data_IF_824116784224
#
_entry.id   IF_824116784224
#
_cell.length_a   1.000
_cell.length_b   1.000
_cell.length_c   1.000
_cell.angle_alpha   90.00
_cell.angle_beta   90.00
_cell.angle_gamma   90.00
#
_symmetry.space_group_name_H-M   'P 1'
#
loop_
_entity.id
_entity.type
_entity.pdbx_description
1 polymer ?
#
# COMPACT_ATOMS: atom_id res chain seq x y z
N UNK A 1 -13.79 -77.55 -40.80
CA UNK A 1 -14.46 -76.02 -39.72
C UNK A 1 -14.04 -75.90 -38.86
N UNK A 2 -13.25 -76.71 -38.10
CA UNK A 2 -12.95 -76.70 -36.64
C UNK A 2 -11.47 -75.94 -36.48
N UNK A 3 -10.48 -76.11 -37.13
CA UNK A 3 -9.45 -75.28 -37.25
C UNK A 3 -9.60 -73.76 -37.36
N UNK A 4 -10.37 -73.01 -38.43
CA UNK A 4 -10.29 -71.40 -38.53
C UNK A 4 -10.90 -70.50 -37.04
N UNK A 5 -11.84 -71.39 -36.55
CA UNK A 5 -12.59 -70.89 -35.08
C UNK A 5 -10.94 -71.01 -34.00
N UNK A 6 -10.48 -71.30 -34.11
CA UNK A 6 -8.96 -71.54 -33.15
C UNK A 6 -8.21 -70.50 -33.67
N UNK A 7 -7.48 -70.29 -34.96
CA UNK A 7 -7.22 -69.13 -35.57
C UNK A 7 -7.95 -67.98 -35.32
N UNK A 8 -9.27 -67.76 -35.15
CA UNK A 8 -9.74 -66.33 -34.87
C UNK A 8 -9.50 -66.17 -33.30
N UNK A 9 -9.79 -67.59 -32.65
CA UNK A 9 -9.54 -66.95 -31.49
C UNK A 9 -8.09 -66.92 -31.26
N UNK A 10 -7.22 -67.14 -31.05
CA UNK A 10 -5.91 -66.81 -30.75
C UNK A 10 -5.22 -65.56 -31.26
N UNK A 11 -5.81 -65.23 -32.80
CA UNK A 11 -6.06 -63.73 -32.82
C UNK A 11 -6.67 -62.71 -32.32
N UNK A 12 -7.95 -63.15 -31.62
CA UNK A 12 -8.25 -61.80 -30.57
C UNK A 12 -7.96 -61.94 -29.29
N UNK A 13 -7.02 -63.32 -29.01
CA UNK A 13 -6.15 -63.37 -27.76
C UNK A 13 -5.12 -62.06 -27.69
N UNK A 14 -4.33 -62.21 -28.68
CA UNK A 14 -3.40 -61.44 -29.05
C UNK A 14 -3.67 -60.23 -29.13
N UNK A 15 -4.54 -59.61 -30.05
CA UNK A 15 -5.27 -58.51 -30.05
C UNK A 15 -5.41 -57.54 -28.91
N UNK A 16 -6.23 -59.12 -27.95
CA UNK A 16 -6.66 -58.44 -26.52
C UNK A 16 -5.71 -58.40 -25.62
N UNK A 17 -4.42 -59.15 -25.76
CA UNK A 17 -3.41 -58.74 -25.29
C UNK A 17 -2.32 -57.39 -25.26
N UNK A 18 -2.64 -57.39 -26.69
CA UNK A 18 -1.63 -56.50 -27.29
C UNK A 18 -2.37 -55.23 -27.12
N UNK A 19 -3.63 -54.67 -26.47
CA UNK A 19 -4.53 -53.63 -26.08
C UNK A 19 -4.63 -53.26 -24.80
N UNK A 20 -4.02 -54.68 -24.28
CA UNK A 20 -4.16 -54.62 -22.79
C UNK A 20 -3.00 -54.12 -22.16
N UNK A 21 -1.84 -54.60 -23.01
CA UNK A 21 -0.57 -54.09 -22.76
C UNK A 21 -0.04 -52.86 -23.41
N UNK A 22 -0.68 -52.33 -23.90
CA UNK A 22 -0.63 -50.70 -24.76
C UNK A 22 -1.57 -49.89 -23.66
N UNK A 23 -2.73 -50.46 -23.41
CA UNK A 23 -3.06 -49.77 -21.94
C UNK A 23 -2.39 -49.68 -20.83
N UNK A 24 -1.80 -50.49 -20.52
CA UNK A 24 -0.78 -50.29 -19.11
C UNK A 24 0.01 -49.71 -19.65
N UNK A 25 0.97 -49.45 -21.06
CA UNK A 25 2.17 -48.59 -20.82
C UNK A 25 1.58 -47.04 -21.06
N UNK A 26 0.07 -46.63 -21.69
CA UNK A 26 -0.23 -45.39 -22.13
C UNK A 26 -0.71 -45.12 -20.46
N UNK A 27 -1.07 -46.14 -19.37
CA UNK A 27 -1.28 -45.74 -18.30
C UNK A 27 -0.47 -44.67 -17.71
N UNK A 28 -0.90 -43.68 -17.17
CA UNK A 28 0.16 -42.91 -15.87
C UNK A 28 0.00 -43.26 -15.21
N UNK A 29 1.69 -42.97 -14.51
CA UNK A 29 2.07 -43.66 -13.39
C UNK A 29 1.35 -42.82 -12.50
N UNK A 30 0.95 -43.84 -11.32
CA UNK A 30 0.70 -43.16 -10.00
C UNK A 30 1.58 -42.23 -9.48
N UNK A 31 0.75 -40.91 -8.73
CA UNK A 31 2.06 -39.84 -8.16
C UNK A 31 1.96 -40.72 -7.23
N UNK A 32 3.51 -40.74 -6.66
CA UNK A 32 4.48 -41.70 -5.19
C UNK A 32 3.37 -40.95 -4.04
N UNK A 33 3.11 -41.80 -3.06
CA UNK A 33 2.62 -41.67 -1.90
C UNK A 33 2.79 -40.27 -0.84
N UNK A 34 4.40 -39.56 -1.18
CA UNK A 34 5.00 -39.00 -0.26
C UNK A 34 4.83 -37.49 -0.81
N UNK A 35 4.41 -37.38 -2.47
CA UNK A 35 3.79 -35.98 -3.14
C UNK A 35 1.92 -35.76 -3.20
N UNK A 36 2.16 -34.62 -2.95
CA UNK A 36 0.65 -33.91 -2.96
C UNK A 36 0.69 -33.45 -4.57
N UNK A 37 -0.12 -33.06 -5.32
CA UNK A 37 -0.82 -32.63 -6.62
C UNK A 37 -1.68 -31.43 -6.18
N UNK A 38 -1.30 -30.17 -6.82
CA UNK A 38 -2.45 -29.38 -6.55
C UNK A 38 -2.40 -28.46 -7.81
N UNK A 39 -3.30 -28.38 -8.57
CA UNK A 39 -3.10 -26.76 -9.67
C UNK A 39 -3.68 -25.63 -9.22
N UNK A 40 -3.36 -25.00 -10.31
CA UNK A 40 -3.60 -23.20 -10.29
C UNK A 40 -3.43 -22.27 -10.53
N UNK A 41 -3.26 -20.82 -10.37
CA UNK A 41 -2.63 -19.91 -10.77
C UNK A 41 -1.57 -18.93 -10.06
N UNK A 42 -0.91 -18.94 -11.18
CA UNK A 42 0.54 -17.94 -10.54
C UNK A 42 -0.68 -16.29 -10.24
N UNK A 43 -0.23 -15.66 -8.93
CA UNK A 43 -0.63 -14.82 -8.79
C UNK A 43 0.53 -13.38 -8.02
N UNK A 44 -0.16 -12.17 -7.77
CA UNK A 44 0.89 -11.53 -7.12
C UNK A 44 0.21 -9.92 -6.71
N UNK A 45 0.60 -9.41 -5.59
CA UNK A 45 0.57 -8.22 -4.89
C UNK A 45 0.21 -6.91 -5.74
N UNK A 46 -1.06 -7.04 -6.08
CA UNK A 46 -1.70 -5.76 -6.88
C UNK A 46 -1.67 -4.46 -6.15
N UNK A 47 -0.57 -3.55 -6.32
CA UNK A 47 -1.35 -1.98 -5.71
C UNK A 47 -1.83 -1.25 -6.49
N UNK A 48 -3.02 -0.84 -6.39
CA UNK A 48 -4.32 0.51 -6.94
C UNK A 48 -3.60 1.63 -6.62
N UNK A 49 -3.35 2.59 -8.10
CA UNK A 49 -2.74 3.91 -7.89
C UNK A 49 -4.20 4.84 -7.56
N UNK A 50 -4.21 5.28 -6.95
CA UNK A 50 -5.54 6.58 -7.46
C UNK A 50 -5.52 7.85 -7.05
N UNK A 51 -6.19 8.80 -7.77
CA UNK A 51 -6.38 10.08 -7.77
C UNK A 51 -6.63 9.99 -6.07
N UNK A 52 -6.21 11.37 -5.82
CA UNK A 52 -6.38 11.67 -3.99
C UNK A 52 -6.85 13.40 -4.15
N UNK A 53 -6.63 13.84 -5.30
CA UNK A 53 -7.40 15.53 -5.82
C UNK A 53 -7.62 15.09 -7.30
N UNK A 54 -8.77 16.33 -7.39
CA UNK A 54 -9.59 16.46 -8.31
C UNK A 54 -8.58 17.31 -9.74
N UNK A 55 -8.55 17.06 -10.98
CA UNK A 55 -7.49 17.65 -11.95
C UNK A 55 -7.62 17.07 -12.95
N UNK A 56 -7.31 17.82 -14.08
CA UNK A 56 -7.25 17.10 -15.72
C UNK A 56 -5.79 16.85 -15.53
N UNK A 57 -5.62 15.46 -16.27
CA UNK A 57 -4.22 14.74 -16.41
C UNK A 57 -3.44 15.81 -17.46
N UNK A 58 -2.02 16.59 -17.42
CA UNK A 58 -1.45 17.35 -17.67
C UNK A 58 -0.51 16.48 -18.35
N UNK A 59 0.07 15.61 -17.72
CA UNK A 59 1.35 14.32 -18.24
C UNK A 59 1.22 13.17 -17.50
N UNK A 60 1.32 11.99 -18.34
CA UNK A 60 1.17 10.81 -18.06
C UNK A 60 2.35 10.28 -18.59
N UNK A 61 3.46 9.11 -17.66
CA UNK A 61 4.72 9.00 -17.76
C UNK A 61 4.18 7.02 -17.74
N UNK A 62 2.77 7.02 -17.54
CA UNK A 62 2.16 5.40 -17.41
C UNK A 62 2.10 4.96 -18.50
N UNK A 63 3.08 3.78 -19.01
CA UNK A 63 3.26 2.66 -20.05
C UNK A 63 3.19 1.67 -19.65
N UNK A 64 2.10 0.59 -20.06
CA UNK A 64 1.91 -1.02 -19.22
C UNK A 64 3.20 -1.94 -20.16
N UNK A 65 3.73 -2.43 -18.86
CA UNK A 65 4.72 -3.28 -18.95
C UNK A 65 5.92 -2.63 -18.20
N UNK A 66 6.08 -1.98 -18.19
CA UNK A 66 7.17 -0.59 -17.90
C UNK A 66 7.18 -0.47 -16.69
N UNK A 67 8.37 -1.26 -15.97
CA UNK A 67 9.12 -1.37 -14.43
C UNK A 67 9.60 0.29 -14.30
N UNK A 68 8.90 0.39 -12.57
CA UNK A 68 8.90 1.74 -11.92
C UNK A 68 9.59 1.80 -10.66
N UNK A 69 10.08 2.30 -10.46
CA UNK A 69 10.46 2.65 -8.90
C UNK A 69 9.42 3.61 -7.65
N UNK A 70 9.86 3.01 -6.26
CA UNK A 70 9.06 3.16 -5.74
C UNK A 70 9.48 5.34 -5.71
N UNK A 71 8.70 5.94 -6.02
CA UNK A 71 8.15 7.72 -5.84
C UNK A 71 8.82 8.52 -7.70
N UNK A 72 8.80 7.28 -8.34
CA UNK A 72 8.31 7.48 -10.05
C UNK A 72 7.38 8.09 -10.02
N UNK A 73 7.63 9.36 -10.84
CA UNK A 73 6.52 10.48 -11.30
C UNK A 73 5.59 9.20 -12.21
N UNK A 74 4.64 9.26 -11.89
CA UNK A 74 3.56 8.28 -13.17
C UNK A 74 2.71 9.18 -13.35
N UNK A 75 1.85 10.74 -12.85
CA UNK A 75 1.56 11.37 -13.47
C UNK A 75 1.51 12.70 -12.90
N UNK A 76 1.01 13.88 -13.65
CA UNK A 76 0.60 15.17 -12.87
C UNK A 76 -0.82 16.01 -13.56
N UNK A 77 -1.43 16.18 -12.43
CA UNK A 77 -2.24 16.86 -12.92
C UNK A 77 -2.34 18.43 -12.62
N UNK A 78 -3.29 18.86 -13.61
CA UNK A 78 -3.14 20.43 -13.09
C UNK A 78 -3.50 20.70 -11.90
N UNK A 79 -2.60 22.05 -11.69
CA UNK A 79 -2.08 21.81 -10.09
C UNK A 79 -2.72 23.66 -9.86
N UNK A 80 -2.41 24.41 -11.23
CA UNK A 80 -2.54 25.84 -11.17
C UNK A 80 -3.74 26.42 -9.77
N UNK A 81 -5.01 26.12 -9.35
CA UNK A 81 -6.09 26.37 -8.60
C UNK A 81 -5.41 25.89 -7.46
N UNK A 82 -4.81 24.84 -7.28
CA UNK A 82 -4.16 24.71 -5.88
C UNK A 82 -2.74 25.59 -5.50
N UNK A 83 -2.23 25.86 -6.33
CA UNK A 83 -1.16 26.65 -5.96
C UNK A 83 -1.38 28.25 -5.75
N UNK A 84 -2.35 28.67 -6.39
CA UNK A 84 -2.62 29.88 -6.44
C UNK A 84 -3.69 29.49 -4.36
N UNK A 85 -4.56 28.93 -4.51
CA UNK A 85 -5.04 28.62 -2.99
C UNK A 85 -3.91 28.86 -1.96
N UNK A 86 -2.82 28.16 -1.72
CA UNK A 86 -1.36 28.00 -0.84
C UNK A 86 -0.71 29.40 -1.33
N UNK A 87 -0.86 30.04 -2.19
CA UNK A 87 -0.61 31.50 -2.39
C UNK A 87 -1.15 32.34 -1.51
N UNK A 88 -2.48 31.91 -1.34
CA UNK A 88 -3.37 33.05 -1.11
C UNK A 88 -3.27 32.56 0.89
N UNK A 89 -3.42 31.68 0.87
CA UNK A 89 -2.65 31.74 2.16
C UNK A 89 -1.29 31.79 2.92
N UNK A 90 -0.61 31.83 2.08
CA UNK A 90 0.96 32.51 2.36
C UNK A 90 1.04 34.05 2.89
N UNK A 91 0.08 34.55 1.50
CA UNK A 91 -0.17 36.15 1.74
C UNK A 91 -0.73 36.67 2.84
N UNK A 92 -1.77 35.70 3.59
CA UNK A 92 -2.38 35.76 4.54
C UNK A 92 -1.51 36.12 5.94
N UNK A 93 -0.41 35.16 5.89
CA UNK A 93 0.44 35.01 6.77
C UNK A 93 1.45 36.05 6.72
N UNK A 94 1.94 36.56 5.65
CA UNK A 94 2.51 37.82 6.18
C UNK A 94 2.10 39.22 6.41
N UNK A 95 0.56 38.97 6.09
CA UNK A 95 -0.51 40.04 6.82
C UNK A 95 -0.37 40.10 8.26
N UNK A 96 -0.54 38.96 9.17
CA UNK A 96 -0.58 38.74 9.83
C UNK A 96 0.79 38.90 10.38
N UNK A 97 2.04 38.71 10.23
CA UNK A 97 3.88 38.89 10.62
C UNK A 97 3.21 40.61 10.56
N UNK A 98 2.89 41.65 9.78
CA UNK A 98 3.13 42.55 9.77
C UNK A 98 2.09 43.25 11.30
N UNK A 99 0.87 42.58 11.04
CA UNK A 99 -0.06 42.69 12.46
C UNK A 99 1.04 42.58 13.66
N UNK A 100 1.64 41.67 13.99
CA UNK A 100 2.11 41.03 14.81
C UNK A 100 3.63 42.20 15.02
N UNK A 101 4.14 42.69 14.17
CA UNK A 101 5.15 43.10 13.94
C UNK A 101 4.45 45.58 14.58
N UNK A 102 3.22 45.31 14.41
CA UNK A 102 2.90 46.58 14.84
C UNK A 102 2.61 46.59 16.22
N UNK A 103 1.95 45.16 16.31
CA UNK A 103 1.88 45.05 18.14
C UNK A 103 2.91 44.89 18.75
N UNK A 104 4.31 44.46 18.65
CA UNK A 104 5.49 44.41 19.28
C UNK A 104 5.84 46.09 19.54
N UNK A 105 5.88 47.06 17.86
CA UNK A 105 5.85 48.02 18.28
C UNK A 105 5.33 49.19 19.60
N UNK A 106 4.10 48.51 19.62
CA UNK A 106 3.19 49.13 20.82
C UNK A 106 4.17 48.88 21.50
N UNK A 107 3.96 47.71 21.84
CA UNK A 107 4.33 46.64 23.02
C UNK A 107 5.92 47.89 23.43
N UNK A 108 6.56 48.32 22.88
CA UNK A 108 7.83 48.46 23.27
C UNK A 108 7.65 50.36 23.38
N UNK A 109 6.59 50.58 23.32
CA UNK A 109 6.20 52.16 23.54
C UNK A 109 5.55 51.86 24.81
N UNK A 110 5.24 51.16 25.20
CA UNK A 110 4.64 51.13 26.80
C UNK A 110 5.13 50.97 27.04
N UNK A 111 6.46 49.43 27.76
CA UNK A 111 7.47 49.76 28.29
C UNK A 111 8.27 50.68 28.16
N UNK A 112 8.64 51.37 27.30
CA UNK A 112 9.39 52.67 27.96
C UNK A 112 8.61 53.33 28.74
N UNK A 113 7.15 53.88 28.47
CA UNK A 113 6.58 54.57 29.20
C UNK A 113 6.39 53.69 30.55
N UNK A 114 6.47 52.84 31.06
CA UNK A 114 6.32 51.46 32.14
C UNK A 114 7.53 52.31 32.53
N UNK A 115 9.00 52.23 31.82
CA UNK A 115 9.89 52.41 32.61
C UNK A 115 10.10 53.69 33.08
N UNK A 116 9.83 54.89 32.33
CA UNK A 116 9.36 56.18 33.04
C UNK A 116 8.77 56.36 34.05
N UNK A 117 7.34 55.44 34.04
CA UNK A 117 6.74 56.01 35.40
C UNK A 117 7.11 55.11 36.53
N UNK A 118 8.06 54.36 36.96
CA UNK A 118 8.77 53.57 37.67
C UNK A 118 10.10 54.14 38.48
N UNK A 119 10.71 55.03 37.37
CA UNK A 119 11.61 55.84 37.61
C UNK A 119 10.84 57.22 38.42
N UNK A 120 9.94 58.00 38.17
CA UNK A 120 9.48 58.87 38.73
C UNK A 120 8.60 58.07 40.25
N UNK A 121 8.07 57.38 40.24
CA UNK A 121 7.54 56.71 41.76
C UNK A 121 8.54 56.31 42.27
N UNK A 122 9.56 56.21 41.90
CA UNK A 122 10.90 55.80 42.51
C UNK A 122 11.58 56.81 43.26
N UNK A 123 11.90 58.30 41.98
CA UNK A 123 12.15 59.13 42.71
C UNK A 123 11.49 60.01 43.89
N UNK A 124 9.78 60.20 43.63
CA UNK A 124 8.92 60.68 44.19
C UNK A 124 8.57 60.18 46.11
N UNK A 125 9.13 58.45 46.12
CA UNK A 125 9.22 57.72 47.25
C UNK A 125 10.43 58.01 47.81
N UNK A 126 11.33 58.81 47.42
CA UNK A 126 12.71 59.03 48.05
C UNK A 126 12.44 60.73 48.79
N UNK A 127 11.79 61.11 47.86
CA UNK A 127 11.27 62.88 48.06
C UNK A 127 10.33 62.86 49.42
N UNK A 128 9.62 61.78 49.27
CA UNK A 128 8.65 61.85 50.03
C UNK A 128 9.30 61.56 51.93
N UNK A 129 10.37 60.90 51.70
CA UNK A 129 11.03 60.35 53.17
C UNK A 129 11.37 61.50 53.55
N UNK A 130 11.84 62.44 52.44
CA UNK A 130 12.59 63.55 53.13
C UNK A 130 11.70 64.88 53.04
N UNK A 131 10.63 64.55 53.32
CA UNK A 131 9.17 65.36 53.40
C UNK A 131 9.44 66.48 52.17
N UNK A 132 9.68 66.18 51.22
CA UNK A 132 9.83 67.30 49.88
C UNK A 132 8.43 67.32 49.56
N UNK A 133 7.82 66.54 49.25
CA UNK A 133 6.65 66.26 48.32
C UNK A 133 5.47 65.53 49.42
N UNK A 134 3.53 66.28 48.48
CA UNK A 134 2.80 65.15 49.74
C UNK A 134 2.65 63.98 49.46
N UNK A 135 2.22 62.87 49.74
CA UNK A 135 1.33 61.47 49.97
C UNK A 135 0.78 61.45 48.80
N UNK A 136 -0.55 62.06 48.39
CA UNK A 136 -1.01 62.21 46.92
C UNK A 136 -0.16 62.43 45.58
N UNK A 137 1.28 62.52 46.03
CA UNK A 137 1.77 63.11 44.50
C UNK A 137 2.37 61.45 44.10
N UNK A 138 2.83 60.69 45.80
CA UNK A 138 3.08 59.47 45.25
C UNK A 138 2.30 58.84 44.98
N UNK A 139 1.19 59.05 45.27
CA UNK A 139 -0.60 58.04 45.07
C UNK A 139 -0.32 57.91 43.36
N UNK A 140 -0.58 59.08 43.24
CA UNK A 140 -0.72 59.76 41.70
C UNK A 140 0.39 58.79 40.89
N UNK A 141 1.76 58.98 41.22
CA UNK A 141 2.47 58.96 40.27
C UNK A 141 2.59 56.96 40.46
N UNK A 142 1.61 56.57 41.45
CA UNK A 142 1.91 54.49 41.29
C UNK A 142 0.53 54.26 40.64
N UNK A 143 -0.07 55.26 40.54
CA UNK A 143 -1.22 55.12 39.90
C UNK A 143 -0.93 54.98 38.13
N UNK A 144 -0.13 55.65 37.94
CA UNK A 144 0.07 56.08 36.59
C UNK A 144 1.09 54.86 36.35
N UNK A 145 2.09 54.73 37.03
CA UNK A 145 2.85 53.19 36.90
C UNK A 145 1.89 51.54 37.08
N UNK A 146 0.71 51.48 37.72
CA UNK A 146 -0.22 50.41 37.78
C UNK A 146 -0.60 50.97 36.24
N UNK A 147 -1.09 51.62 35.56
CA UNK A 147 -1.57 51.99 34.45
C UNK A 147 -0.67 51.46 33.33
N UNK A 148 0.63 52.23 33.15
CA UNK A 148 1.25 51.60 32.41
C UNK A 148 1.79 49.89 32.35
N UNK A 149 2.16 49.57 33.47
CA UNK A 149 2.04 48.05 33.60
C UNK A 149 1.14 47.32 33.35
N UNK A 150 -0.64 47.73 34.02
CA UNK A 150 -1.37 47.04 32.66
C UNK A 150 -1.37 47.27 31.19
N UNK A 151 -1.28 47.93 30.62
CA UNK A 151 -1.19 48.51 29.23
C UNK A 151 0.35 47.62 28.56
N UNK A 152 1.32 47.55 29.13
CA UNK A 152 2.08 46.12 28.35
C UNK A 152 1.70 45.04 28.59
N UNK A 153 0.89 44.82 30.02
CA UNK A 153 -0.04 43.03 29.80
C UNK A 153 -1.03 43.12 29.16
N UNK A 154 -1.32 44.46 28.08
CA UNK A 154 -2.42 43.66 27.74
C UNK A 154 -2.17 43.98 26.26
N UNK A 155 -0.51 45.08 26.00
CA UNK A 155 0.24 44.46 24.04
C UNK A 155 0.67 43.45 24.79
N UNK A 156 1.01 42.75 25.38
CA UNK A 156 1.86 41.04 25.31
C UNK A 156 0.63 40.56 25.30
N UNK A 157 -0.61 40.04 25.73
CA UNK A 157 -1.52 39.62 25.15
C UNK A 157 -1.63 39.81 23.71
N UNK A 158 -1.75 40.65 23.36
CA UNK A 158 -2.32 41.43 22.05
C UNK A 158 -1.49 40.19 20.89
N UNK A 159 -0.09 40.59 21.02
CA UNK A 159 1.47 39.48 20.14
C UNK A 159 0.96 38.08 20.50
N UNK A 160 0.54 37.65 22.16
CA UNK A 160 0.40 36.45 22.12
C UNK A 160 -1.17 35.63 20.88
N UNK A 161 -1.75 36.55 21.23
CA UNK A 161 -3.18 36.53 20.10
C UNK A 161 -3.02 36.33 18.91
N UNK A 162 -2.01 37.42 18.38
CA UNK A 162 -1.54 36.97 16.68
C UNK A 162 -0.78 36.11 16.67
N UNK A 163 0.30 36.04 17.43
CA UNK A 163 0.86 34.63 16.74
C UNK A 163 0.20 33.48 17.03
N UNK A 164 -1.00 33.47 18.02
CA UNK A 164 -1.68 31.91 17.58
C UNK A 164 -2.45 31.52 16.29
N UNK A 165 -2.67 33.21 15.95
CA UNK A 165 -3.31 33.35 14.93
C UNK A 165 -2.76 32.51 13.65
N UNK A 166 -1.43 33.15 14.08
CA UNK A 166 0.06 32.72 12.27
C UNK A 166 0.23 30.80 12.51
N UNK A 167 0.19 30.84 13.89
CA UNK A 167 0.22 29.23 13.61
C UNK A 167 -1.22 28.57 13.47
N UNK A 168 -2.01 28.84 13.87
CA UNK A 168 -3.28 28.18 12.90
C UNK A 168 -3.25 28.45 11.60
N UNK A 169 -2.69 29.58 10.91
CA UNK A 169 -3.13 30.02 9.82
C UNK A 169 -1.55 28.92 8.87
N UNK A 170 -0.79 28.81 9.47
CA UNK A 170 0.36 28.11 8.90
C UNK A 170 0.08 26.71 8.84
N UNK A 171 -0.39 26.02 9.74
CA UNK A 171 -1.52 24.93 9.90
C UNK A 171 -2.06 24.33 8.61
N UNK A 172 -2.76 25.27 8.28
CA UNK A 172 -4.10 25.79 6.94
C UNK A 172 -2.75 25.53 5.91
N UNK A 173 -1.94 26.84 5.60
CA UNK A 173 -0.76 26.29 4.54
C UNK A 173 -0.56 25.39 4.45
N UNK A 174 0.01 24.72 5.55
CA UNK A 174 0.89 22.73 5.43
C UNK A 174 -0.46 22.36 4.55
N UNK A 175 -1.78 22.54 5.23
CA UNK A 175 -2.50 21.25 4.39
C UNK A 175 -3.20 21.73 2.98
N UNK A 176 -3.14 22.50 2.82
CA UNK A 176 -2.55 23.16 1.55
C UNK A 176 -1.61 22.91 0.65
N UNK A 177 -0.52 22.46 0.90
CA UNK A 177 0.57 22.43 0.46
C UNK A 177 0.62 20.85 0.43
N UNK A 178 -0.08 20.04 1.19
CA UNK A 178 -0.11 18.76 0.86
C UNK A 178 -1.40 18.32 -0.13
N UNK A 179 -1.99 19.30 -0.22
CA UNK A 179 -3.40 19.06 -1.46
C UNK A 179 -2.27 18.98 -3.00
N UNK A 180 -1.32 20.44 -2.85
CA UNK A 180 -0.97 20.39 -4.07
C UNK A 180 0.29 19.17 -4.39
N UNK A 181 0.84 19.14 -3.12
CA UNK A 181 2.01 17.91 -3.24
C UNK A 181 0.96 16.61 -4.28
N UNK A 182 0.08 15.98 -3.72
CA UNK A 182 -1.23 14.91 -4.46
C UNK A 182 -1.31 14.98 -5.84
N UNK A 183 -1.51 16.40 -6.36
CA UNK A 183 -1.40 16.83 -7.89
C UNK A 183 -0.41 15.77 -8.71
N UNK A 184 0.55 15.32 -7.76
CA UNK A 184 1.41 14.50 -8.44
C UNK A 184 2.03 13.02 -7.62
N UNK A 185 1.46 12.60 -8.87
CA UNK A 185 1.06 10.97 -8.78
C UNK A 185 1.97 10.35 -8.94
N UNK A 186 2.83 9.84 -7.58
CA UNK A 186 4.02 9.04 -7.67
C UNK A 186 4.04 7.01 -7.60
N UNK A 187 4.55 6.19 -7.71
CA UNK A 187 4.87 5.34 -7.30
C UNK A 187 4.74 4.98 -6.17
N UNK A 188 3.95 4.19 -5.64
CA UNK A 188 3.85 3.67 -4.05
C UNK A 188 4.93 2.85 -4.03
N UNK A 189 5.15 2.02 -4.47
CA UNK A 189 6.06 0.73 -4.74
C UNK A 189 7.04 0.69 -5.49
N UNK A 190 7.92 -0.37 -5.70
CA UNK A 190 8.90 -0.89 -6.92
C UNK A 190 7.61 -1.87 -7.58
N UNK A 191 7.81 -1.66 -9.00
CA UNK A 191 7.22 -2.87 -9.50
C UNK A 191 7.15 -2.69 -11.23
N UNK A 192 5.69 -3.27 -11.70
CA UNK A 192 5.84 -3.09 -13.81
C UNK A 192 4.50 -2.51 -13.14
N UNK A 193 4.10 -1.23 -14.14
CA UNK A 193 2.76 -0.91 -14.88
C UNK A 193 1.52 -2.43 -15.24
N UNK A 194 1.17 -2.92 -14.57
CA UNK A 194 0.04 -3.49 -15.06
C UNK A 194 -0.98 -3.37 -15.92
N UNK A 195 -1.96 -2.55 -15.19
CA UNK A 195 -2.74 -1.24 -16.18
C UNK A 195 -2.61 0.10 -16.37
N UNK A 196 -2.96 0.90 -17.54
CA UNK A 196 -3.06 2.13 -17.03
C UNK A 196 -4.62 2.04 -17.34
N UNK A 197 -5.24 3.14 -16.21
CA UNK A 197 -6.50 3.37 -16.41
C UNK A 197 -7.17 4.85 -16.92
N UNK A 198 -5.82 5.78 -17.14
CA UNK A 198 -6.03 7.22 -17.60
C UNK A 198 -5.68 7.63 -18.71
N UNK A 199 -5.87 8.55 -19.20
CA UNK A 199 -5.36 9.35 -20.80
C UNK A 199 -5.02 11.21 -19.97
N UNK A 200 -4.02 11.54 -21.03
CA UNK A 200 -3.62 12.69 -20.80
C UNK A 200 -4.80 13.28 -21.47
N UNK A 201 -5.47 14.69 -20.74
CA UNK A 201 -6.18 15.65 -20.77
C UNK A 201 -7.94 14.88 -19.86
N UNK A 202 -7.85 13.72 -19.44
CA UNK A 202 -9.07 13.25 -18.89
C UNK A 202 -8.89 13.81 -17.43
N UNK A 203 -10.41 14.75 -17.00
CA UNK A 203 -10.40 14.57 -15.57
C UNK A 203 -10.90 14.24 -14.72
N UNK A 204 -9.75 13.75 -13.68
CA UNK A 204 -10.13 13.01 -12.71
C UNK A 204 -10.84 13.53 -11.27
N UNK A 205 -11.23 12.46 -10.31
CA UNK A 205 -12.32 12.78 -9.43
C UNK A 205 -11.12 11.57 -8.15
N UNK A 206 -11.13 12.28 -6.73
CA UNK A 206 -10.59 12.02 -5.41
C UNK A 206 -11.12 10.28 -5.60
N UNK A 207 -10.07 8.99 -5.43
CA UNK A 207 -10.50 7.90 -5.48
C UNK A 207 -10.59 7.58 -6.84
N UNK A 208 -10.32 7.86 -8.11
CA UNK A 208 -10.73 7.34 -9.45
C UNK A 208 -9.09 6.68 -9.72
N UNK A 209 -9.34 5.41 -9.97
CA UNK A 209 -7.85 4.23 -10.79
C UNK A 209 -7.50 4.92 -11.42
N UNK A 210 -6.15 5.43 -11.35
CA UNK A 210 -4.90 5.97 -12.28
C UNK A 210 -4.07 4.32 -13.19
N UNK A 211 -3.64 3.75 -12.43
CA UNK A 211 -2.80 2.42 -12.62
C UNK A 211 -2.89 1.40 -11.50
N UNK A 212 -2.84 0.20 -12.23
CA UNK A 212 -2.35 -1.01 -11.10
C UNK A 212 -1.22 -0.97 -11.11
N UNK A 213 -0.08 -1.18 -10.35
CA UNK A 213 1.30 -1.46 -10.72
C UNK A 213 1.33 -3.16 -9.06
N UNK A 214 2.13 -3.97 -9.95
CA UNK A 214 2.59 -4.66 -9.41
C UNK A 214 3.93 -5.85 -9.29
N UNK A 215 4.57 -5.82 -8.17
CA UNK A 215 5.21 -6.41 -7.99
C UNK A 215 5.93 -8.06 -8.33
N UNK A 216 6.10 -7.84 -9.58
CA UNK A 216 6.99 -8.79 -10.17
C UNK A 216 8.20 -10.32 -9.61
N UNK A 217 8.90 -9.47 -8.17
CA UNK A 217 9.96 -9.94 -8.04
C UNK A 217 9.77 -11.20 -7.08
N UNK A 218 8.36 -10.90 -6.16
CA UNK A 218 7.85 -12.16 -5.77
C UNK A 218 6.39 -12.86 -6.44
N UNK A 219 6.02 -14.18 -6.54
CA UNK A 219 4.35 -13.91 -6.99
C UNK A 219 4.38 -15.28 -6.29
N UNK A 220 3.13 -14.99 -5.33
CA UNK A 220 2.08 -16.48 -5.32
C UNK A 220 1.67 -17.17 -6.34
N UNK A 221 1.90 -18.70 -5.95
CA UNK A 221 0.90 -19.93 -6.91
C UNK A 221 -0.05 -20.15 -5.20
N UNK A 222 -1.07 -19.80 -6.03
CA UNK A 222 -2.41 -20.61 -5.44
C UNK A 222 -3.22 -21.10 -6.06
N UNK A 223 -2.96 -22.84 -5.16
CA UNK A 223 -3.54 -23.91 -5.32
C UNK A 223 -4.64 -24.36 -4.43
N UNK A 224 -5.65 -25.76 -5.05
CA UNK A 224 -6.31 -25.92 -4.00
C UNK A 224 -5.96 -27.64 -3.97
N UNK A 225 -6.09 -27.82 -2.78
CA UNK A 225 -5.70 -28.85 -2.36
C UNK A 225 -7.34 -29.77 -1.28
N UNK A 226 -7.40 -31.15 -1.95
CA UNK A 226 -8.35 -31.92 -0.76
C UNK A 226 -8.36 -31.84 0.69
N UNK A 227 -9.60 -31.24 1.39
CA UNK A 227 -9.61 -31.66 2.80
C UNK A 227 -8.70 -32.57 3.24
N UNK A 228 -9.52 -33.34 2.66
CA UNK A 228 -8.64 -35.13 3.59
C UNK A 228 -6.89 -35.44 3.22
N UNK A 229 -6.22 -34.20 2.57
CA UNK A 229 -4.98 -34.57 2.48
C UNK A 229 -4.74 -33.10 3.37
N UNK A 230 -5.23 -32.36 3.88
CA UNK A 230 -5.00 -30.91 4.85
C UNK A 230 -3.72 -31.53 5.81
N UNK A 231 -3.80 -32.25 6.30
CA UNK A 231 -3.24 -32.66 7.80
C UNK A 231 -2.14 -33.06 7.43
N UNK A 232 -1.44 -33.37 5.78
CA UNK A 232 0.03 -33.70 5.44
C UNK A 232 0.73 -32.46 5.01
N UNK A 233 0.23 -31.52 5.10
CA UNK A 233 0.89 -30.31 4.68
C UNK A 233 1.32 -29.57 6.08
N UNK A 234 2.04 -28.84 5.89
CA UNK A 234 2.93 -27.99 6.72
C UNK A 234 3.47 -26.36 6.25
N UNK A 235 3.09 -25.79 7.10
CA UNK A 235 3.99 -24.14 6.56
C UNK A 235 5.62 -24.39 6.46
N UNK A 236 6.24 -23.62 5.49
CA UNK A 236 6.86 -23.97 4.87
C UNK A 236 7.52 -25.13 4.45
N UNK A 237 6.73 -25.89 3.85
CA UNK A 237 6.90 -26.64 2.96
C UNK A 237 7.43 -26.65 1.95
N UNK A 238 8.47 -27.80 1.64
CA UNK A 238 9.03 -27.61 0.32
C UNK A 238 7.89 -27.88 -1.14
N UNK A 239 8.24 -27.18 -2.14
CA UNK A 239 7.23 -26.92 -3.40
C UNK A 239 8.05 -27.09 -4.42
N UNK A 240 7.34 -28.00 -5.45
CA UNK A 240 7.84 -27.94 -7.16
C UNK A 240 7.03 -27.13 -7.34
N UNK A 241 6.91 -26.36 -8.40
CA UNK A 241 5.96 -25.45 -9.09
C UNK A 241 6.65 -25.91 -11.06
N UNK A 242 5.87 -25.87 -11.92
CA UNK A 242 6.03 -26.09 -13.45
C UNK A 242 4.43 -25.74 -13.50
N UNK A 243 4.99 -24.43 -14.90
CA UNK A 243 4.54 -23.33 -15.52
C UNK A 243 3.75 -24.18 -16.99
N UNK A 244 2.85 -24.31 -17.68
CA UNK A 244 2.91 -24.42 -18.91
C UNK A 244 3.73 -23.65 -19.87
N UNK A 245 3.92 -22.40 -19.48
CA UNK A 245 4.67 -21.23 -20.63
C UNK A 245 6.50 -21.87 -20.60
N UNK A 246 7.35 -22.70 -19.28
CA UNK A 246 8.07 -23.20 -19.58
C UNK A 246 8.22 -25.00 -18.52
N UNK A 247 8.21 -25.67 -19.61
CA UNK A 247 7.95 -27.06 -19.51
C UNK A 247 8.89 -27.79 -18.86
N UNK A 248 10.00 -27.33 -19.26
CA UNK A 248 11.70 -27.61 -18.95
C UNK A 248 12.06 -27.46 -17.40
N UNK A 249 11.40 -26.29 -17.30
CA UNK A 249 11.78 -25.54 -15.66
C UNK A 249 10.97 -25.62 -14.59
N UNK A 250 11.66 -25.80 -13.53
CA UNK A 250 10.81 -25.78 -12.40
C UNK A 250 10.97 -25.01 -11.06
N UNK A 251 10.25 -24.26 -10.98
CA UNK A 251 10.24 -23.64 -9.53
C UNK A 251 10.59 -24.08 -7.84
N UNK A 252 11.01 -23.99 -7.47
CA UNK A 252 11.51 -24.05 -5.92
C UNK A 252 10.43 -22.68 -5.01
N UNK A 253 9.66 -23.30 -4.39
CA UNK A 253 8.42 -22.60 -3.58
C UNK A 253 8.73 -23.30 -2.60
N UNK A 254 7.56 -22.29 -1.26
CA UNK A 254 7.64 -22.63 -0.06
C UNK A 254 5.75 -22.68 0.46
N UNK A 255 5.59 -23.14 1.10
CA UNK A 255 4.13 -23.47 1.55
C UNK A 255 4.32 -21.91 2.78
N UNK A 256 3.37 -20.88 2.09
CA UNK A 256 3.61 -19.36 2.95
C UNK A 256 1.72 -19.49 3.52
N UNK A 257 0.79 -19.67 3.27
CA UNK A 257 -0.39 -20.16 3.97
C UNK A 257 -1.53 -21.04 3.19
N UNK A 258 -2.19 -21.36 4.53
CA UNK A 258 -3.39 -22.53 4.65
C UNK A 258 -4.25 -21.69 4.74
N UNK A 259 -5.48 -21.76 3.27
CA UNK A 259 -6.48 -20.95 3.89
C UNK A 259 -7.34 -21.69 4.88
N UNK A 260 -7.93 -20.99 6.06
CA UNK A 260 -8.86 -21.45 7.56
C UNK A 260 -10.24 -21.77 6.89
N UNK A 261 -10.34 -21.54 5.56
CA UNK A 261 -12.13 -21.82 5.47
C UNK A 261 -11.95 -22.81 4.29
N UNK A 262 -12.60 -23.87 4.20
CA UNK A 262 -12.98 -24.89 2.99
C UNK A 262 -13.61 -23.82 1.56
N UNK A 263 -13.32 -24.21 0.48
CA UNK A 263 -13.71 -23.63 -0.82
C UNK A 263 -14.77 -24.88 -1.36
N UNK A 264 -16.19 -24.57 -2.21
CA UNK A 264 -16.29 -25.69 -2.80
C UNK A 264 -15.78 -25.24 -4.42
N UNK A 265 -15.18 -26.42 -5.15
CA UNK A 265 -14.99 -26.32 -6.38
C UNK A 265 -16.46 -26.39 -7.59
N UNK A 266 -16.60 -25.24 -7.96
CA UNK A 266 -17.68 -25.11 -8.92
C UNK A 266 -17.39 -25.83 -9.71
N UNK A 267 -18.01 -26.97 -10.22
CA UNK A 267 -18.33 -27.98 -10.88
C UNK A 267 -19.88 -28.09 -11.68
N UNK A 268 -19.94 -28.18 -12.44
CA UNK A 268 -21.39 -27.82 -13.22
C UNK A 268 -22.34 -29.51 -12.13
N UNK A 269 -23.04 -29.18 -11.94
CA UNK A 269 -23.52 -30.18 -10.93
C UNK A 269 -24.79 -31.14 -12.10
N UNK A 270 -24.78 -31.81 -12.61
CA UNK A 270 -25.31 -32.71 -13.16
C UNK A 270 -25.63 -34.62 -12.85
N UNK A 271 -24.84 -34.78 -11.77
CA UNK A 271 -24.76 -36.39 -11.61
C UNK A 271 -24.88 -36.14 -9.89
N UNK A 272 -25.71 -37.55 -9.38
CA UNK A 272 -26.20 -37.11 -7.88
C UNK A 272 -25.15 -38.27 -6.95
N UNK A 273 -23.58 -38.47 -7.30
CA UNK A 273 -22.90 -39.21 -6.59
C UNK A 273 -21.74 -38.58 -6.33
N UNK A 274 -21.39 -37.22 -6.91
CA UNK A 274 -20.69 -36.32 -6.85
C UNK A 274 -20.37 -35.28 -5.58
N UNK A 275 -20.26 -35.87 -4.19
CA UNK A 275 -20.03 -35.41 -2.97
C UNK A 275 -19.33 -34.19 -3.32
N UNK A 276 -20.24 -32.69 -3.32
CA UNK A 276 -18.79 -31.77 -3.19
C UNK A 276 -17.61 -31.67 -2.48
N UNK A 277 -16.41 -31.94 -3.03
CA UNK A 277 -15.44 -31.85 -2.74
C UNK A 277 -14.90 -30.45 -2.20
N UNK A 278 -14.71 -30.42 -0.48
CA UNK A 278 -14.49 -29.62 -0.21
C UNK A 278 -12.86 -29.53 -0.58
N UNK A 279 -12.39 -28.16 -0.83
CA UNK A 279 -10.68 -27.69 -0.65
C UNK A 279 -10.15 -26.48 -0.01
N UNK A 280 -9.23 -26.81 0.32
CA UNK A 280 -8.80 -25.53 0.57
C UNK A 280 -7.28 -24.87 0.22
N UNK A 281 -7.64 -24.04 0.04
CA UNK A 281 -6.42 -22.67 -0.77
C UNK A 281 -5.50 -23.15 0.09
N UNK A 282 -4.18 -23.17 -0.89
CA UNK A 282 -2.67 -23.09 -0.41
C UNK A 282 -2.02 -22.33 -1.23
N UNK A 283 -1.53 -21.14 -0.52
CA UNK A 283 -0.13 -20.13 -0.94
C UNK A 283 0.98 -20.60 -1.05
N UNK A 284 1.62 -20.87 -2.08
CA UNK A 284 2.78 -20.38 -2.10
C UNK A 284 3.63 -19.93 -2.63
N UNK A 285 4.76 -18.95 -2.00
CA UNK A 285 5.99 -18.16 -1.89
C UNK A 285 6.72 -18.40 -3.17
N UNK A 286 6.54 -17.79 -4.10
CA UNK A 286 7.80 -18.35 -5.17
C UNK A 286 8.70 -17.32 -5.66
N UNK A 287 10.38 -17.33 -5.29
CA UNK A 287 10.37 -15.89 -6.10
C UNK A 287 11.23 -16.31 -7.34
N UNK A 288 10.67 -14.68 -7.91
CA UNK A 288 10.79 -14.81 -9.52
C UNK A 288 11.86 -13.22 -9.80
N UNK A 289 12.94 -13.31 -9.72
CA UNK A 289 13.99 -12.06 -9.63
C UNK A 289 14.12 -11.72 -11.40
N UNK A 290 13.95 -12.78 -12.22
CA UNK A 290 13.99 -12.53 -13.55
C UNK A 290 12.30 -11.99 -13.88
N UNK A 291 11.31 -11.58 -13.42
CA UNK A 291 9.77 -11.27 -13.53
C UNK A 291 9.33 -12.48 -14.75
N UNK A 292 10.09 -13.60 -14.44
CA UNK A 292 9.64 -14.90 -15.70
C UNK A 292 8.20 -15.07 -15.54
N UNK A 293 7.70 -15.30 -14.29
CA UNK A 293 6.29 -16.12 -13.72
C UNK A 293 5.52 -14.03 -14.07
N UNK A 294 4.46 -14.79 -14.86
CA UNK A 294 3.38 -13.13 -14.71
C UNK A 294 1.64 -13.96 -13.97
N UNK A 295 1.23 -12.99 -13.29
CA UNK A 295 0.36 -13.08 -12.73
C UNK A 295 -0.56 -13.65 -14.30
N UNK A 296 -1.83 -14.35 -13.24
CA UNK A 296 -2.66 -15.60 -14.43
C UNK A 296 -1.94 -16.35 -15.10
N UNK A 297 -0.63 -16.79 -15.13
CA UNK A 297 -0.02 -17.94 -15.69
C UNK A 297 -0.84 -19.20 -14.32
N UNK A 298 -1.12 -20.55 -15.57
CA UNK A 298 -1.31 -21.57 -14.91
C UNK A 298 -0.54 -22.35 -14.81
N UNK A 299 -0.07 -22.61 -13.43
CA UNK A 299 0.39 -23.63 -12.91
C UNK A 299 0.13 -25.29 -12.38
N UNK A 300 1.12 -26.05 -12.21
CA UNK A 300 1.42 -27.43 -11.38
C UNK A 300 1.87 -27.09 -10.36
N UNK A 301 1.86 -27.42 -9.09
CA UNK A 301 2.22 -27.84 -8.15
C UNK A 301 2.80 -29.20 -6.84
N UNK A 302 3.69 -29.34 -7.13
CA UNK A 302 4.02 -30.51 -6.28
C UNK A 302 4.49 -30.26 -5.13
N UNK A 303 3.55 -31.04 -3.80
CA UNK A 303 3.98 -30.90 -2.60
C UNK A 303 4.77 -32.05 -1.72
N UNK A 304 5.96 -31.47 -1.45
CA UNK A 304 6.53 -32.88 -0.77
C UNK A 304 6.13 -33.09 0.72
N UNK A 305 5.00 -33.75 1.38
CA UNK A 305 4.90 -33.57 2.56
C UNK A 305 5.58 -34.62 3.68
N UNK A 306 6.27 -35.71 3.48
CA UNK A 306 6.88 -36.59 4.15
C UNK A 306 8.34 -36.35 4.22
N UNK A 307 8.53 -35.85 5.70
CA UNK A 307 10.02 -35.54 5.69
C UNK A 307 10.90 -36.85 5.83
N UNK A 308 12.09 -35.75 5.24
CA UNK A 308 13.37 -36.98 4.34
C UNK A 308 13.12 -38.01 3.52
N UNK A 309 11.77 -37.55 2.61
CA UNK A 309 11.50 -37.95 1.65
C UNK A 309 12.42 -37.63 0.38
N UNK A 310 13.00 -37.78 -0.83
CA UNK A 310 13.48 -37.56 -1.87
C UNK A 310 12.68 -36.96 -3.08
N UNK A 311 12.93 -35.91 -4.19
CA UNK A 311 12.07 -35.58 -5.12
C UNK A 311 12.18 -37.26 -6.40
N UNK A 312 10.85 -37.16 -6.57
CA UNK A 312 10.76 -37.83 -7.88
C UNK A 312 11.21 -37.63 -9.08
N UNK A 313 12.01 -38.35 -9.49
CA UNK A 313 13.15 -37.77 -11.07
C UNK A 313 12.01 -37.28 -11.78
N UNK A 314 10.71 -37.77 -12.04
CA UNK A 314 9.90 -37.07 -12.57
C UNK A 314 8.52 -36.71 -12.03
N UNK A 315 8.28 -35.09 -12.48
CA UNK A 315 6.91 -34.94 -11.81
C UNK A 315 5.75 -34.68 -12.77
N UNK A 316 5.06 -35.85 -12.42
CA UNK A 316 3.48 -36.17 -13.20
C UNK A 316 2.77 -35.38 -13.07
N UNK A 317 1.46 -34.84 -13.94
CA UNK A 317 0.19 -34.36 -13.68
C UNK A 317 -0.31 -35.09 -13.76
N UNK A 318 -1.55 -35.80 -12.46
CA UNK A 318 -2.56 -36.82 -12.83
C UNK A 318 -3.36 -36.43 -13.68
N UNK A 319 -3.77 -37.19 -14.84
CA UNK A 319 -4.52 -37.33 -15.51
C UNK A 319 -4.59 -36.97 -16.91
N UNK A 320 -3.04 -36.37 -17.23
CA UNK A 320 -2.46 -35.79 -18.79
C UNK A 320 -2.15 -37.28 -19.80
#
# INVERSE_FOLDING_TARGET
MRSAWVWTAIVLLVIAGGSYGLYLYLKPAPLPEQVLYGNGRIEATEVRVAAEVSGTVLESHLVEGKTVARGDPLLRLDDADLRLEKARVESEIEALNLERDRARRNLELWEHHQETAERQLTRLRRMLEDDAVSQSEVDQAEDGFREARARVAVAEADIAAITQRITATEHERELRANRLARARIAAPINGTVLTRSVETGEFLQPGQPVATLVDLTRVELRVFIPGRDLGRIDLGGPVRVRVDAFPERVFEGRIARIDQTAQFTPRDIHMPDERVRMVYGVTIDLDNPDGTLKPGMPADAWILWQDGAQWPDRLFVPGS
#
